data_IF_520887508388
#
_entry.id   IF_520887508388
#
_cell.length_a   1.000
_cell.length_b   1.000
_cell.length_c   1.000
_cell.angle_alpha   90.00
_cell.angle_beta   90.00
_cell.angle_gamma   90.00
#
_symmetry.space_group_name_H-M   'P 1'
#
loop_
_entity.id
_entity.type
_entity.pdbx_description
1 polymer ?
#
# COMPACT_ATOMS: atom_id res chain seq x y z
N UNK A 1 13.65 1.79 25.29
CA UNK A 1 12.78 0.71 26.12
C UNK A 1 11.95 1.93 26.81
N UNK A 2 12.32 2.93 27.20
CA UNK A 2 11.32 3.53 27.94
C UNK A 2 9.95 4.31 26.96
N UNK A 3 10.77 4.83 25.35
CA UNK A 3 9.21 5.24 24.82
C UNK A 3 8.35 3.61 24.39
N UNK A 4 8.54 2.74 24.67
CA UNK A 4 7.61 1.24 23.82
C UNK A 4 6.85 1.28 25.15
N UNK A 5 7.61 1.33 26.55
CA UNK A 5 7.03 1.43 27.88
C UNK A 5 5.64 2.43 27.84
N UNK A 6 5.85 4.09 27.47
CA UNK A 6 4.80 4.78 27.13
C UNK A 6 4.06 4.56 26.36
N UNK A 7 4.63 4.33 25.07
CA UNK A 7 3.62 4.07 23.85
C UNK A 7 2.43 3.26 24.42
N UNK A 8 2.61 1.76 25.10
CA UNK A 8 1.88 1.29 25.95
C UNK A 8 0.59 1.45 26.55
N UNK A 9 1.44 2.65 27.79
CA UNK A 9 0.12 3.48 28.32
C UNK A 9 -0.43 4.18 27.80
N UNK A 10 -0.27 5.23 26.72
CA UNK A 10 -1.30 6.05 25.42
C UNK A 10 -1.85 5.07 25.21
N UNK A 11 -1.62 3.69 24.59
CA UNK A 11 -2.36 2.56 24.04
C UNK A 11 -3.66 2.42 25.12
N UNK A 12 -3.24 2.05 26.24
CA UNK A 12 -4.30 1.87 27.23
C UNK A 12 -5.38 3.20 27.59
N UNK A 13 -4.93 4.25 27.32
CA UNK A 13 -5.22 5.24 27.38
C UNK A 13 -6.51 5.95 26.42
N UNK A 14 -6.15 4.79 24.89
CA UNK A 14 -7.13 5.33 24.02
C UNK A 14 -6.09 6.66 22.99
N UNK A 15 -5.21 7.39 23.42
CA UNK A 15 -4.22 8.19 22.90
C UNK A 15 -4.01 7.48 21.53
N UNK A 16 -4.24 6.74 20.56
CA UNK A 16 -3.21 6.72 19.59
C UNK A 16 -2.33 7.12 18.87
N UNK A 17 -2.54 8.45 18.55
CA UNK A 17 -1.74 9.26 18.11
C UNK A 17 -0.16 9.52 18.78
N UNK A 18 -0.55 10.21 19.99
CA UNK A 18 0.84 10.11 21.15
C UNK A 18 1.29 8.54 21.11
N UNK A 19 0.70 7.40 21.25
CA UNK A 19 1.10 5.94 21.50
C UNK A 19 2.01 5.51 19.75
N UNK A 20 1.54 6.30 18.54
CA UNK A 20 2.24 5.82 17.33
C UNK A 20 3.16 6.96 17.25
N UNK A 21 3.37 7.91 17.98
CA UNK A 21 4.50 8.61 17.80
C UNK A 21 5.56 8.29 18.89
N UNK A 22 5.19 7.42 19.94
CA UNK A 22 6.24 6.57 20.73
C UNK A 22 6.88 5.45 19.81
N UNK A 23 6.02 4.86 19.40
CA UNK A 23 6.04 3.47 18.65
C UNK A 23 7.29 3.64 17.90
N UNK A 24 7.03 4.71 16.64
CA UNK A 24 7.77 5.06 15.89
C UNK A 24 9.17 5.65 16.30
N UNK A 25 9.38 6.18 17.90
CA UNK A 25 10.89 6.42 18.39
C UNK A 25 11.29 5.33 18.79
N UNK A 26 10.55 4.36 19.43
CA UNK A 26 11.19 2.75 19.35
C UNK A 26 12.29 2.07 18.37
N UNK A 27 12.33 2.91 17.55
CA UNK A 27 12.82 1.98 16.30
C UNK A 27 12.48 0.73 16.20
N UNK A 28 13.56 -0.26 16.18
CA UNK A 28 14.15 -1.27 16.27
C UNK A 28 13.12 -2.10 17.58
N UNK A 29 12.61 -1.29 18.40
CA UNK A 29 12.44 -2.28 19.96
C UNK A 29 11.00 -2.51 19.48
N UNK A 30 10.25 -1.64 18.53
CA UNK A 30 9.02 -2.12 17.75
C UNK A 30 8.77 -3.20 16.94
N UNK A 31 8.53 -4.37 17.72
CA UNK A 31 8.97 -5.65 17.20
C UNK A 31 6.91 -5.75 16.38
N UNK A 32 7.15 -5.96 15.12
CA UNK A 32 6.19 -6.02 13.82
C UNK A 32 5.39 -7.48 13.92
N UNK A 33 6.70 -8.60 14.53
CA UNK A 33 6.25 -9.94 14.47
C UNK A 33 5.44 -10.20 15.42
N UNK A 34 5.33 -9.22 16.87
CA UNK A 34 4.60 -9.73 17.59
C UNK A 34 3.54 -9.54 17.60
N UNK A 35 2.35 -10.95 17.97
CA UNK A 35 0.94 -10.67 17.62
C UNK A 35 0.20 -10.43 18.81
N UNK A 36 0.26 -9.18 19.29
CA UNK A 36 -0.01 -8.57 20.34
C UNK A 36 -1.45 -7.41 19.85
N UNK A 37 -2.65 -7.05 20.58
CA UNK A 37 -3.44 -6.48 19.98
C UNK A 37 -2.96 -5.07 20.01
N UNK A 38 -1.93 -4.75 20.80
CA UNK A 38 -1.18 -3.29 20.81
C UNK A 38 -0.80 -3.11 19.40
N UNK A 39 0.02 -3.93 18.87
CA UNK A 39 0.58 -4.18 18.02
C UNK A 39 0.18 -3.88 16.83
N UNK A 40 -1.15 -5.14 16.38
CA UNK A 40 -2.03 -4.89 15.37
C UNK A 40 -3.02 -3.42 15.39
N UNK A 41 -3.20 -2.82 16.53
CA UNK A 41 -3.60 -1.63 16.56
C UNK A 41 -2.79 -0.73 16.17
N UNK A 42 -1.46 -0.31 16.92
CA UNK A 42 -0.98 0.53 16.81
C UNK A 42 -0.43 0.84 14.86
N UNK A 43 0.04 -0.68 14.32
CA UNK A 43 0.55 -0.97 13.11
C UNK A 43 -1.33 -0.39 12.15
N UNK A 44 -2.16 -0.84 12.37
CA UNK A 44 -3.28 -0.48 11.55
C UNK A 44 -3.32 1.10 11.42
N UNK A 45 -3.11 1.92 12.80
CA UNK A 45 -3.03 3.16 12.78
C UNK A 45 -2.12 3.96 12.37
N UNK A 46 -0.98 3.33 12.29
CA UNK A 46 0.57 3.36 11.66
C UNK A 46 0.17 3.71 9.87
N UNK A 47 -0.62 2.72 9.28
CA UNK A 47 -1.10 2.34 7.84
C UNK A 47 -2.11 3.41 7.35
N UNK A 48 -3.19 3.57 8.49
CA UNK A 48 -4.13 4.69 8.33
C UNK A 48 -3.53 6.11 8.03
N UNK A 49 -2.65 6.61 8.75
CA UNK A 49 -1.71 8.01 9.10
C UNK A 49 -0.78 8.22 6.96
N UNK A 50 -0.15 6.95 7.46
CA UNK A 50 0.75 6.77 5.88
C UNK A 50 -0.55 6.76 4.89
N UNK A 51 -1.17 6.14 4.69
CA UNK A 51 -3.01 6.46 3.42
C UNK A 51 -2.74 7.20 3.52
N UNK A 52 -3.78 8.38 4.85
CA UNK A 52 -3.97 9.84 4.50
C UNK A 52 -2.49 10.54 3.71
N UNK A 53 -1.57 10.91 4.36
CA UNK A 53 0.02 11.21 3.91
C UNK A 53 0.02 11.05 2.16
N UNK A 54 -0.09 9.60 2.04
CA UNK A 54 0.27 9.57 0.42
C UNK A 54 -1.01 10.07 -0.53
N UNK A 55 -1.88 9.90 0.22
CA UNK A 55 -3.22 10.29 -0.38
C UNK A 55 -2.82 12.35 -0.92
N UNK A 56 -2.85 12.72 0.33
CA UNK A 56 -2.63 14.10 0.31
C UNK A 56 -1.67 14.45 -0.92
N UNK A 57 -0.93 14.07 -0.77
CA UNK A 57 0.56 13.85 -1.68
C UNK A 57 -0.07 13.71 -3.18
N UNK A 58 -0.66 12.62 -3.67
CA UNK A 58 -1.36 12.40 -4.60
C UNK A 58 -1.73 13.92 -4.83
N UNK A 59 -3.30 14.02 -3.98
CA UNK A 59 -3.63 15.20 -4.85
C UNK A 59 -2.87 16.82 -4.97
N UNK A 60 -1.48 17.02 -4.13
CA UNK A 60 -0.40 17.86 -3.83
C UNK A 60 -0.15 18.02 -5.67
N UNK A 61 0.53 16.62 -6.08
CA UNK A 61 1.12 16.02 -7.18
C UNK A 61 0.13 16.50 -8.52
N UNK A 62 -1.32 16.07 -8.65
CA UNK A 62 -2.35 16.47 -9.29
C UNK A 62 -2.46 18.10 -9.41
N UNK A 63 -2.34 18.68 -8.58
CA UNK A 63 -2.48 20.04 -8.32
C UNK A 63 -0.74 21.13 -8.52
N UNK A 64 0.26 20.35 -9.56
CA UNK A 64 1.71 20.23 -9.22
C UNK A 64 2.27 21.13 -8.48
N UNK A 65 2.01 20.94 -6.81
CA UNK A 65 2.65 21.23 -5.93
C UNK A 65 3.42 20.44 -5.13
N UNK A 66 4.26 21.28 -4.69
CA UNK A 66 5.52 19.88 -3.71
C UNK A 66 4.90 19.06 -2.57
N UNK A 67 5.17 17.87 -2.69
CA UNK A 67 4.91 17.14 -1.35
C UNK A 67 5.14 17.43 -0.27
N UNK A 68 4.46 16.86 0.78
CA UNK A 68 4.65 16.71 2.36
C UNK A 68 5.70 16.11 2.86
N UNK A 69 6.53 16.35 3.38
CA UNK A 69 7.77 14.85 3.64
C UNK A 69 6.93 14.06 4.69
N UNK A 70 6.87 12.69 4.17
CA UNK A 70 6.41 11.81 5.01
C UNK A 70 7.58 11.64 6.40
N UNK A 71 7.26 10.83 7.45
CA UNK A 71 8.18 10.82 8.86
C UNK A 71 9.13 9.15 8.14
N UNK A 72 10.31 8.94 7.84
CA UNK A 72 10.80 8.37 7.58
C UNK A 72 10.70 6.79 8.59
N UNK A 73 10.35 7.06 9.76
CA UNK A 73 9.42 5.88 10.37
C UNK A 73 8.73 5.51 10.82
N UNK A 74 7.60 6.10 10.28
CA UNK A 74 6.15 5.91 9.63
C UNK A 74 6.43 4.95 8.43
N UNK A 75 7.22 5.64 7.13
CA UNK A 75 7.17 4.79 6.00
C UNK A 75 8.14 3.31 6.42
N UNK A 76 9.22 3.56 7.95
CA UNK A 76 9.61 1.81 7.47
C UNK A 76 8.80 0.92 8.28
N UNK A 77 7.83 1.21 9.48
CA UNK A 77 7.14 0.75 9.65
C UNK A 77 6.10 -0.20 8.45
N UNK A 78 5.47 0.67 7.62
CA UNK A 78 4.50 0.03 5.98
C UNK A 78 5.45 -0.51 5.48
N UNK A 79 6.97 -0.12 4.96
CA UNK A 79 7.65 -0.71 4.78
C UNK A 79 7.76 -2.30 4.80
N UNK A 80 8.34 -2.58 6.39
CA UNK A 80 8.81 -3.19 7.57
C UNK A 80 6.85 -4.15 6.72
N UNK A 81 5.60 -3.77 6.60
CA UNK A 81 4.38 -4.69 6.88
C UNK A 81 4.58 -4.97 5.31
N UNK A 82 4.70 -4.34 4.67
CA UNK A 82 5.05 -4.79 2.82
C UNK A 82 5.78 -6.31 2.76
N UNK A 83 6.85 -6.35 3.36
CA UNK A 83 7.71 -7.42 3.71
C UNK A 83 7.54 -8.59 4.44
N UNK A 84 6.79 -8.37 5.30
CA UNK A 84 6.32 -9.24 6.08
C UNK A 84 4.63 -9.93 5.22
N UNK A 85 4.15 -9.24 4.70
CA UNK A 85 3.26 -9.77 3.48
C UNK A 85 3.90 -10.45 2.19
N UNK A 86 5.15 -10.29 1.82
CA UNK A 86 5.15 -10.97 0.58
C UNK A 86 6.09 -11.93 1.73
N UNK A 87 6.75 -12.11 2.72
CA UNK A 87 6.95 -13.63 3.48
C UNK A 87 6.63 -14.31 3.91
N UNK A 88 4.97 -13.94 4.21
CA UNK A 88 3.66 -14.64 4.50
C UNK A 88 3.05 -15.18 3.38
N UNK A 89 3.14 -14.95 2.43
CA UNK A 89 2.99 -14.90 1.00
C UNK A 89 1.29 -14.47 0.87
N UNK A 90 1.21 -13.41 1.46
CA UNK A 90 0.12 -12.48 1.90
C UNK A 90 -0.04 -11.69 0.61
N UNK A 91 0.08 -12.30 -0.46
CA UNK A 91 -0.22 -11.08 -1.88
C UNK A 91 -1.28 -10.01 -2.01
N UNK A 92 -2.23 -10.92 -1.88
CA UNK A 92 -3.52 -9.87 -2.42
C UNK A 92 -4.16 -9.34 -0.91
N UNK A 93 -3.48 -9.74 0.21
CA UNK A 93 -3.31 -8.54 1.04
C UNK A 93 -2.58 -7.33 1.40
N UNK A 94 -1.24 -7.34 0.92
CA UNK A 94 -0.27 -7.02 0.23
C UNK A 94 -0.37 -5.51 -0.98
N UNK A 95 -1.08 -6.18 -1.72
CA UNK A 95 -1.90 -5.43 -2.82
C UNK A 95 -2.88 -4.68 -2.33
N UNK A 96 -3.84 -5.41 -1.69
CA UNK A 96 -4.92 -3.99 -0.95
C UNK A 96 -3.79 -2.72 -0.24
N UNK A 97 -2.98 -3.08 0.82
CA UNK A 97 -2.16 -1.95 1.07
C UNK A 97 -1.93 -1.29 -0.10
N UNK A 98 -1.03 -1.75 -1.12
CA UNK A 98 -0.33 -1.17 -1.88
C UNK A 98 -1.82 -0.05 -2.95
N UNK A 99 -2.31 -0.39 -2.96
CA UNK A 99 -3.65 0.09 -3.48
C UNK A 99 -4.31 1.50 -2.31
N UNK A 100 -4.37 1.11 -1.10
CA UNK A 100 -4.27 2.31 -0.28
C UNK A 100 -3.37 3.25 0.07
N UNK A 101 -2.29 2.75 -0.03
CA UNK A 101 -1.14 3.69 0.24
C UNK A 101 -0.72 4.57 -1.05
N UNK A 102 -1.36 4.49 -2.39
CA UNK A 102 -1.11 4.96 -3.39
C UNK A 102 -0.02 4.57 -4.23
N UNK A 103 0.47 3.25 -3.86
CA UNK A 103 2.62 2.79 -4.23
C UNK A 103 2.72 2.04 -5.17
N UNK A 104 2.76 2.57 -6.70
CA UNK A 104 2.95 1.94 -7.88
C UNK A 104 3.60 0.99 -7.84
N UNK A 105 4.57 1.03 -7.08
CA UNK A 105 6.06 0.20 -7.06
C UNK A 105 5.61 -0.94 -6.74
N UNK A 106 4.94 -0.74 -5.24
CA UNK A 106 4.60 -1.81 -4.46
C UNK A 106 3.38 -3.00 -5.09
N UNK A 107 2.26 -2.03 -5.69
CA UNK A 107 1.58 -2.69 -6.45
C UNK A 107 1.94 -3.66 -7.85
N UNK A 108 3.29 -3.01 -8.29
CA UNK A 108 3.75 -4.16 -9.25
C UNK A 108 4.93 -5.28 -8.54
N UNK A 109 5.35 -4.63 -8.16
CA UNK A 109 6.21 -6.08 -6.22
C UNK A 109 5.20 -7.49 -6.49
N UNK A 110 4.00 -6.71 -5.69
CA UNK A 110 3.28 -7.89 -5.17
C UNK A 110 2.62 -9.05 -5.89
N UNK A 111 2.48 -7.74 -7.90
CA UNK A 111 1.91 -8.79 -8.83
C UNK A 111 3.19 -9.56 -9.45
N UNK A 112 3.86 -9.16 -9.43
CA UNK A 112 4.89 -9.56 -10.17
C UNK A 112 5.73 -11.13 -8.97
N UNK A 113 6.27 -10.83 -7.96
CA UNK A 113 6.82 -11.64 -7.07
C UNK A 113 5.63 -12.89 -6.85
N UNK A 114 4.31 -12.77 -6.61
CA UNK A 114 3.95 -14.14 -6.75
C UNK A 114 3.47 -15.22 -7.44
N UNK A 115 3.31 -16.16 -6.86
CA UNK A 115 3.13 -17.62 -7.76
C UNK A 115 2.12 -17.44 -8.63
N UNK A 116 1.24 -16.73 -8.48
CA UNK A 116 0.44 -16.94 -9.21
C UNK A 116 -0.17 -14.92 -10.17
N UNK A 117 0.62 -14.64 -10.60
CA UNK A 117 0.99 -13.51 -11.61
C UNK A 117 -0.78 -13.39 -12.02
N UNK A 118 -1.02 -14.33 -13.05
CA UNK A 118 -2.40 -14.10 -13.77
C UNK A 118 -3.19 -13.90 -12.80
N UNK A 119 -3.70 -14.15 -11.83
CA UNK A 119 -4.81 -13.88 -10.59
C UNK A 119 -4.31 -12.87 -9.92
N UNK A 120 -3.53 -12.16 -9.55
CA UNK A 120 -3.25 -11.17 -9.01
C UNK A 120 -3.64 -10.30 -9.87
N UNK A 121 -2.98 -10.45 -11.07
CA UNK A 121 -3.54 -9.07 -12.46
C UNK A 121 -4.74 -8.96 -11.92
N UNK A 122 -5.65 -9.99 -12.63
CA UNK A 122 -7.42 -10.08 -12.21
C UNK A 122 -7.81 -9.22 -11.43
N UNK A 123 -7.32 -10.13 -10.33
CA UNK A 123 -7.51 -9.08 -8.60
C UNK A 123 -7.15 -7.58 -8.78
N UNK A 124 -6.12 -7.55 -9.33
CA UNK A 124 -5.74 -5.85 -9.17
C UNK A 124 -6.58 -5.19 -10.06
N UNK A 125 -6.97 -5.75 -11.46
CA UNK A 125 -7.69 -4.95 -11.88
C UNK A 125 -9.07 -5.06 -11.44
N UNK A 126 -9.61 -5.82 -10.73
CA UNK A 126 -11.03 -5.83 -10.24
C UNK A 126 -11.30 -4.85 -8.80
N UNK A 127 -10.15 -4.97 -8.21
CA UNK A 127 -9.73 -3.98 -7.51
C UNK A 127 -9.94 -2.71 -7.83
N UNK A 128 -8.90 -2.33 -8.55
CA UNK A 128 -8.93 -0.82 -9.24
C UNK A 128 -10.10 -0.24 -10.11
N UNK A 129 -11.01 -1.16 -10.84
CA UNK A 129 -12.45 -0.87 -10.67
C UNK A 129 -13.37 -0.36 -9.51
N UNK A 130 -13.43 -0.90 -8.86
CA UNK A 130 -14.44 -1.65 -7.69
C UNK A 130 -14.22 -0.41 -6.50
N UNK A 131 -12.74 -0.28 -6.17
CA UNK A 131 -12.61 0.25 -5.04
C UNK A 131 -11.90 2.02 -5.31
N UNK A 132 -11.28 1.88 -6.07
CA UNK A 132 -10.65 3.20 -6.35
C UNK A 132 -11.93 4.55 -6.99
N UNK A 133 -11.60 5.00 -5.94
CA UNK A 133 -12.62 6.55 -6.40
C UNK A 133 -12.44 7.31 -7.32
N UNK A 134 -10.65 7.41 -7.36
CA UNK A 134 -10.16 8.52 -7.52
C UNK A 134 -9.71 8.08 -9.20
N UNK A 135 -9.99 8.91 -10.44
CA UNK A 135 -9.92 8.72 -11.12
C UNK A 135 -8.73 8.56 -12.06
N UNK A 136 -7.92 9.72 -11.65
CA UNK A 136 -6.25 9.95 -12.27
C UNK A 136 -5.51 8.81 -11.58
N UNK A 137 -5.83 8.10 -10.63
CA UNK A 137 -5.08 7.37 -9.86
C UNK A 137 -5.77 5.84 -9.87
N UNK A 138 -6.59 5.80 -10.64
CA UNK A 138 -7.29 4.01 -11.51
C UNK A 138 -6.34 3.98 -12.40
N UNK A 139 -6.40 5.21 -13.43
CA UNK A 139 -5.80 4.71 -15.01
C UNK A 139 -4.46 4.88 -14.78
N UNK A 140 -4.00 5.56 -13.46
CA UNK A 140 -2.11 5.18 -12.92
C UNK A 140 -2.11 3.44 -13.22
N UNK A 141 -2.90 3.38 -12.52
CA UNK A 141 -3.09 2.11 -11.85
C UNK A 141 -2.92 0.80 -13.33
N UNK A 142 -4.22 1.35 -13.55
CA UNK A 142 -4.27 0.17 -15.09
C UNK A 142 -3.47 0.42 -16.21
N UNK A 143 -2.89 1.52 -16.83
CA UNK A 143 -1.36 1.83 -16.67
C UNK A 143 -0.23 0.79 -16.89
N UNK A 144 0.24 0.70 -15.39
CA UNK A 144 0.77 -0.05 -14.46
C UNK A 144 0.38 -1.63 -14.96
N UNK A 145 -1.14 -2.16 -15.03
CA UNK A 145 -1.11 -3.62 -15.33
C UNK A 145 -1.08 -3.84 -16.59
N UNK A 146 -1.31 -2.76 -17.12
CA UNK A 146 -1.21 -2.77 -19.07
C UNK A 146 0.55 -2.93 -19.17
N UNK A 147 1.67 -2.77 -18.73
CA UNK A 147 3.08 -2.88 -18.60
C UNK A 147 3.23 -4.29 -18.21
N UNK A 148 2.55 -4.64 -17.28
CA UNK A 148 2.79 -5.90 -16.45
C UNK A 148 2.49 -7.05 -17.38
N UNK A 149 0.78 -6.91 -17.88
CA UNK A 149 0.56 -8.08 -19.41
C UNK A 149 1.54 -7.81 -20.20
N UNK A 150 1.87 -6.97 -20.90
CA UNK A 150 2.54 -6.86 -21.69
C UNK A 150 4.50 -7.39 -22.02
N UNK A 151 4.53 -7.35 -20.33
CA UNK A 151 5.77 -7.83 -20.14
C UNK A 151 5.78 -9.32 -19.86
N UNK A 152 4.41 -9.46 -19.95
CA UNK A 152 4.25 -11.06 -19.31
C UNK A 152 4.44 -12.11 -20.61
N UNK A 153 5.02 -13.51 -20.50
CA UNK A 153 4.98 -14.11 -21.46
C UNK A 153 3.69 -14.68 -22.31
N UNK A 154 2.97 -15.14 -21.68
CA UNK A 154 1.53 -15.51 -21.33
C UNK A 154 0.30 -14.20 -21.41
N UNK A 155 0.06 -13.75 -22.76
CA UNK A 155 -0.51 -12.25 -22.68
C UNK A 155 -2.12 -12.80 -22.59
N UNK A 156 -2.63 -12.23 -21.75
CA UNK A 156 -4.13 -12.06 -21.68
C UNK A 156 -4.76 -11.06 -22.10
N UNK A 157 -5.33 -10.70 -23.20
CA UNK A 157 -5.61 -10.11 -24.62
C UNK A 157 -6.83 -9.64 -23.81
N UNK A 158 -7.78 -10.07 -23.40
CA UNK A 158 -9.13 -10.26 -22.67
C UNK A 158 -9.05 -8.72 -21.31
N UNK A 159 -8.14 -9.16 -20.48
CA UNK A 159 -8.02 -8.48 -19.95
C UNK A 159 -7.01 -7.35 -19.97
N UNK A 160 -6.17 -7.08 -20.98
CA UNK A 160 -5.52 -6.36 -21.82
C UNK A 160 -6.52 -5.12 -22.63
N UNK A 161 -7.58 -5.80 -23.31
CA UNK A 161 -8.34 -5.07 -24.28
C UNK A 161 -9.55 -4.11 -23.10
N UNK A 162 -10.07 -4.88 -21.96
CA UNK A 162 -10.66 -4.08 -20.93
C UNK A 162 -10.03 -2.88 -20.14
N UNK A 163 -8.87 -2.81 -20.33
CA UNK A 163 -7.54 -2.26 -19.61
C UNK A 163 -7.73 -0.85 -21.07
N UNK A 164 -7.22 -1.31 -21.72
CA UNK A 164 -7.77 -0.06 -22.61
C UNK A 164 -8.67 0.13 -22.92
N UNK A 165 -10.01 0.00 -23.14
CA UNK A 165 -10.92 0.27 -23.20
C UNK A 165 -11.51 1.09 -21.76
N UNK A 166 -11.11 0.81 -20.42
CA UNK A 166 -11.56 2.10 -19.65
C UNK A 166 -10.46 3.70 -19.65
N UNK A 167 -9.07 2.88 -20.21
CA UNK A 167 -8.46 3.82 -20.56
C UNK A 167 -8.85 4.91 -21.88
N UNK A 168 -9.62 4.86 -22.66
CA UNK A 168 -10.41 5.02 -23.75
C UNK A 168 -8.83 5.57 -24.74
N UNK A 169 -7.66 4.72 -24.48
CA UNK A 169 -6.57 4.72 -25.36
C UNK A 169 -6.87 3.39 -26.46
N UNK A 170 -6.56 3.64 -27.80
CA UNK A 170 -6.60 2.22 -28.62
C UNK A 170 -5.08 1.46 -28.55
N UNK A 171 -5.50 0.68 -27.87
CA UNK A 171 -4.59 -0.63 -28.08
C UNK A 171 -3.40 -0.03 -29.33
N UNK A 172 -2.19 -0.73 -28.77
CA UNK A 172 -1.23 -0.48 -29.64
C UNK A 172 -0.92 -1.90 -30.38
#
# INVERSE_FOLDING_TARGET
MAALVASKVFYHLEEYDDALRLALGAGRLFDLNNRSEYVEKIVAVAIDEYVKLTGENFELEMKKKDPVAIDSRLEDVVNRMFGRCLEDKAYKQGLGMALETRRLDKITEFITKSDAMAEMLEYAQLSAMTLLTSKAFRERVLKALVEIHTSAQDVNLAALAQCYFILGEPGE
#
